data_IF_450507238112
#
_entry.id   IF_450507238112
#
_cell.length_a   1.000
_cell.length_b   1.000
_cell.length_c   1.000
_cell.angle_alpha   90.00
_cell.angle_beta   90.00
_cell.angle_gamma   90.00
#
_symmetry.space_group_name_H-M   'P 1'
#
loop_
_entity.id
_entity.type
_entity.pdbx_description
1 polymer ?
#
# COMPACT_ATOMS: atom_id res chain seq x y z
N UNK A 1 39.48 -22.55 -12.08
CA UNK A 1 40.03 -21.58 -10.48
C UNK A 1 38.32 -21.90 -9.73
N UNK A 2 38.64 -22.20 -8.42
CA UNK A 2 37.55 -21.91 -7.68
C UNK A 2 37.40 -20.41 -6.97
N UNK A 3 36.46 -19.93 -7.73
CA UNK A 3 35.78 -18.01 -6.86
C UNK A 3 35.35 -18.37 -5.61
N UNK A 4 35.16 -17.74 -4.70
CA UNK A 4 35.02 -17.65 -3.15
C UNK A 4 33.42 -16.83 -3.84
N UNK A 5 33.26 -16.55 -4.44
CA UNK A 5 31.99 -15.84 -4.81
C UNK A 5 31.05 -16.83 -5.76
N UNK A 6 29.85 -17.09 -5.43
CA UNK A 6 29.04 -18.17 -5.91
C UNK A 6 28.52 -17.14 -6.96
N UNK A 7 27.86 -17.19 -8.46
CA UNK A 7 27.19 -17.13 -9.62
C UNK A 7 25.98 -17.90 -9.97
N UNK A 8 24.90 -16.91 -10.19
CA UNK A 8 23.60 -17.85 -10.63
C UNK A 8 23.29 -19.58 -9.63
N UNK A 9 23.54 -19.36 -8.44
CA UNK A 9 22.96 -20.80 -7.87
C UNK A 9 22.05 -21.11 -8.27
N UNK A 10 21.56 -22.63 -8.49
CA UNK A 10 19.88 -22.87 -8.23
C UNK A 10 19.19 -22.18 -7.15
N UNK A 11 18.11 -21.74 -7.11
CA UNK A 11 16.83 -21.25 -6.12
C UNK A 11 17.67 -19.62 -5.77
N UNK A 12 18.75 -19.13 -6.48
CA UNK A 12 19.12 -17.73 -6.26
C UNK A 12 18.81 -16.64 -7.37
N UNK A 13 18.35 -17.29 -8.42
CA UNK A 13 17.95 -16.37 -9.67
C UNK A 13 16.62 -16.12 -9.57
N UNK A 14 16.64 -15.02 -8.96
CA UNK A 14 15.01 -14.27 -8.95
C UNK A 14 14.79 -12.74 -9.48
N UNK A 15 13.69 -12.84 -10.13
CA UNK A 15 12.72 -12.19 -11.02
C UNK A 15 11.39 -11.27 -10.06
N UNK A 16 11.71 -10.18 -10.74
CA UNK A 16 10.07 -9.53 -10.52
C UNK A 16 9.60 -9.40 -11.59
N UNK A 17 8.18 -9.78 -11.25
CA UNK A 17 7.22 -9.27 -12.65
C UNK A 17 5.79 -9.34 -12.13
N UNK A 18 4.75 -8.93 -12.96
CA UNK A 18 3.79 -8.26 -12.99
C UNK A 18 2.90 -6.95 -11.88
N UNK A 19 1.89 -7.18 -11.99
CA UNK A 19 1.26 -6.09 -11.19
C UNK A 19 -0.09 -6.00 -10.37
N UNK A 20 -0.44 -6.19 -9.32
CA UNK A 20 -1.73 -7.22 -8.96
C UNK A 20 -2.23 -6.05 -7.60
N UNK A 21 -3.44 -6.04 -7.21
CA UNK A 21 -3.74 -6.14 -5.97
C UNK A 21 -3.66 -4.07 -5.81
N UNK A 22 -4.39 -3.81 -6.91
CA UNK A 22 -3.98 -2.17 -6.60
C UNK A 22 -5.10 -1.37 -5.39
N UNK A 23 -4.53 -0.77 -4.75
CA UNK A 23 -5.33 0.10 -3.82
C UNK A 23 -5.35 1.39 -4.12
N UNK A 24 -6.17 2.22 -3.87
CA UNK A 24 -6.15 4.00 -3.84
C UNK A 24 -6.70 4.11 -2.46
N UNK A 25 -5.99 4.97 -2.03
CA UNK A 25 -6.59 5.31 -1.13
C UNK A 25 -6.65 7.55 -0.95
N UNK A 26 -8.28 7.90 -1.25
CA UNK A 26 -7.98 9.14 -1.51
C UNK A 26 -7.81 10.21 -0.03
N UNK A 27 -7.29 11.33 -0.20
CA UNK A 27 -7.15 11.87 1.13
C UNK A 27 -8.72 13.01 1.49
N UNK A 28 -8.69 12.37 2.60
CA UNK A 28 -9.79 13.31 3.64
C UNK A 28 -9.42 14.24 3.85
N UNK A 29 -9.99 15.34 3.84
CA UNK A 29 -9.81 16.72 4.43
C UNK A 29 -10.09 17.17 5.46
N UNK A 30 -11.26 16.42 6.05
CA UNK A 30 -11.90 16.42 7.25
C UNK A 30 -11.43 15.97 8.27
N UNK A 31 -10.52 14.67 7.91
CA UNK A 31 -9.89 13.74 8.83
C UNK A 31 -8.20 14.07 8.69
N UNK A 32 -7.79 15.03 8.15
CA UNK A 32 -6.89 15.51 7.40
C UNK A 32 -5.68 14.42 7.22
N UNK A 33 -6.23 13.19 7.02
CA UNK A 33 -5.95 11.69 6.98
C UNK A 33 -5.94 11.34 5.16
N UNK A 34 -5.21 9.85 4.60
CA UNK A 34 -6.09 9.03 3.94
C UNK A 34 -7.49 8.39 4.25
N UNK A 35 -8.26 8.28 3.50
CA UNK A 35 -9.33 7.72 3.66
C UNK A 35 -9.50 6.62 3.55
N UNK A 36 -10.91 5.50 3.36
CA UNK A 36 -10.74 4.17 3.03
C UNK A 36 -10.30 3.90 1.82
N UNK A 37 -9.41 2.75 2.00
CA UNK A 37 -9.03 2.25 0.66
C UNK A 37 -10.49 1.91 -0.15
N UNK A 38 -9.80 1.65 -1.50
CA UNK A 38 -10.84 1.18 -2.75
C UNK A 38 -10.33 0.22 -3.77
N UNK A 39 -10.73 -0.53 -3.68
CA UNK A 39 -9.51 -1.46 -4.95
C UNK A 39 -9.85 -1.12 -6.46
N UNK A 40 -8.37 -1.36 -7.09
CA UNK A 40 -8.29 -0.61 -8.24
C UNK A 40 -8.34 -1.97 -9.09
N UNK A 41 -9.46 -2.33 -9.67
CA UNK A 41 -9.60 -3.27 -10.62
C UNK A 41 -8.91 -3.15 -12.15
N UNK A 42 -8.42 -3.88 -12.70
CA UNK A 42 -8.16 -3.42 -14.39
C UNK A 42 -6.95 -2.79 -14.37
N UNK A 43 -5.61 -2.75 -13.30
CA UNK A 43 -4.75 -2.19 -13.36
C UNK A 43 -3.93 -3.43 -14.74
N UNK A 44 -3.10 -2.72 -15.38
CA UNK A 44 -2.31 -3.00 -16.45
C UNK A 44 -0.87 -2.77 -16.31
N UNK A 45 -0.09 -1.54 -15.50
CA UNK A 45 0.89 -1.78 -14.90
C UNK A 45 1.09 -0.46 -13.79
N UNK A 46 2.48 -0.57 -13.32
CA UNK A 46 2.86 0.50 -12.47
C UNK A 46 4.13 0.71 -12.93
N UNK A 47 4.13 2.14 -13.46
CA UNK A 47 5.64 2.22 -13.98
C UNK A 47 6.55 3.40 -12.63
N UNK A 48 7.59 3.07 -12.39
CA UNK A 48 8.42 3.87 -11.39
C UNK A 48 8.89 4.82 -12.26
N UNK A 49 8.71 6.31 -12.07
CA UNK A 49 9.69 7.15 -12.61
C UNK A 49 10.50 8.27 -11.73
N UNK A 50 11.66 7.80 -11.07
CA UNK A 50 12.83 8.32 -10.24
C UNK A 50 13.00 9.69 -11.02
N UNK A 51 13.07 10.77 -10.90
CA UNK A 51 14.36 11.82 -11.13
C UNK A 51 14.62 12.77 -9.72
N UNK A 52 15.23 14.19 -10.54
CA UNK A 52 16.22 14.88 -9.77
C UNK A 52 17.37 14.06 -9.63
N UNK A 53 18.19 14.18 -8.18
CA UNK A 53 19.61 13.12 -8.05
C UNK A 53 20.96 14.24 -8.71
N UNK A 54 20.09 15.32 -9.44
CA UNK A 54 21.71 15.75 -10.72
C UNK A 54 22.91 16.00 -9.46
N UNK A 55 24.08 15.95 -10.07
CA UNK A 55 25.17 16.16 -9.66
C UNK A 55 25.59 17.82 -9.93
N UNK A 56 25.44 18.69 -9.37
CA UNK A 56 25.90 19.80 -9.91
C UNK A 56 27.42 19.74 -9.28
N UNK A 57 28.20 20.38 -9.92
CA UNK A 57 29.88 20.45 -9.48
C UNK A 57 29.80 22.36 -9.73
N UNK A 58 30.48 22.03 -8.47
CA UNK A 58 31.00 23.98 -8.27
C UNK A 58 33.07 24.10 -8.35
N UNK A 59 33.26 24.94 -8.82
CA UNK A 59 34.57 24.96 -9.16
C UNK A 59 35.17 26.19 -8.67
N UNK A 60 36.41 25.85 -7.96
CA UNK A 60 37.26 26.90 -7.65
C UNK A 60 38.89 26.57 -7.86
N UNK A 61 39.69 28.00 -7.51
CA UNK A 61 40.92 27.83 -8.02
C UNK A 61 41.31 27.08 -9.11
N UNK A 62 40.21 27.31 -10.37
CA UNK A 62 40.76 26.08 -11.34
C UNK A 62 40.80 24.46 -11.62
N UNK A 63 40.05 23.78 -10.19
CA UNK A 63 39.74 23.22 -10.04
C UNK A 63 38.41 22.53 -9.50
N UNK A 64 37.45 21.36 -9.64
CA UNK A 64 36.77 20.88 -9.17
C UNK A 64 36.71 21.05 -7.52
N UNK A 65 36.36 21.68 -6.99
CA UNK A 65 35.92 22.09 -5.31
C UNK A 65 35.22 21.43 -4.79
N UNK A 66 34.06 21.01 -5.04
CA UNK A 66 33.13 19.73 -4.56
C UNK A 66 32.26 19.77 -5.39
N UNK A 67 30.97 18.72 -5.00
CA UNK A 67 29.92 18.40 -5.68
C UNK A 67 28.53 18.35 -5.01
N UNK A 68 27.12 18.45 -5.47
CA UNK A 68 26.89 18.65 -4.50
C UNK A 68 25.31 17.70 -5.41
N UNK A 69 25.17 16.81 -4.28
CA UNK A 69 23.53 15.91 -5.50
C UNK A 69 22.08 16.48 -5.65
N UNK A 70 21.29 16.78 -5.89
CA UNK A 70 20.20 17.48 -5.75
C UNK A 70 19.29 16.29 -4.73
N UNK A 71 18.30 17.38 -4.65
CA UNK A 71 17.28 15.94 -3.79
C UNK A 71 16.62 15.06 -4.83
N UNK A 72 16.13 14.34 -4.67
CA UNK A 72 15.50 12.68 -5.65
C UNK A 72 14.30 13.33 -5.41
N UNK A 73 13.29 12.86 -6.83
CA UNK A 73 12.33 13.04 -6.35
C UNK A 73 11.34 11.40 -7.20
N UNK A 74 10.33 11.07 -6.28
CA UNK A 74 9.40 10.06 -6.74
C UNK A 74 8.18 10.13 -7.87
N UNK A 75 8.42 9.91 -8.88
CA UNK A 75 7.38 9.80 -9.43
C UNK A 75 6.66 8.12 -9.92
N UNK A 76 5.47 8.51 -10.47
CA UNK A 76 4.97 7.10 -11.07
C UNK A 76 4.09 6.97 -12.19
N UNK A 77 3.67 5.83 -12.88
CA UNK A 77 2.81 5.99 -14.27
C UNK A 77 1.88 5.09 -13.42
N UNK A 78 0.51 5.00 -13.53
CA UNK A 78 -0.43 3.80 -13.28
C UNK A 78 -1.23 3.81 -15.06
N UNK A 79 -1.05 2.45 -14.91
CA UNK A 79 -1.98 2.24 -16.73
C UNK A 79 -2.64 1.02 -15.91
N UNK A 80 -4.42 1.17 -16.85
CA UNK A 80 -5.23 0.90 -16.05
C UNK A 80 -6.15 0.45 -17.29
N UNK A 81 -7.31 -0.40 -17.77
CA UNK A 81 -8.18 -0.31 -18.48
C UNK A 81 -9.40 0.45 -17.88
N UNK A 82 -9.83 0.40 -16.38
CA UNK A 82 -10.30 1.27 -16.25
C UNK A 82 -10.27 2.08 -14.85
N UNK A 83 -11.32 2.76 -14.17
CA UNK A 83 -10.78 3.05 -12.69
C UNK A 83 -11.81 3.39 -11.93
N UNK A 84 -11.74 3.41 -10.34
CA UNK A 84 -12.68 3.23 -9.28
C UNK A 84 -13.19 4.72 -9.34
N UNK A 85 -14.76 5.01 -8.90
CA UNK A 85 -14.92 6.54 -8.91
C UNK A 85 -14.76 7.53 -7.84
N UNK A 86 -14.33 6.65 -6.78
CA UNK A 86 -13.34 7.56 -5.62
C UNK A 86 -11.90 8.03 -6.17
N UNK A 87 -11.52 7.61 -7.08
CA UNK A 87 -10.14 7.88 -7.85
C UNK A 87 -10.52 9.53 -9.14
N UNK A 88 -11.77 9.46 -9.37
CA UNK A 88 -12.38 10.28 -10.03
C UNK A 88 -12.42 11.76 -10.16
N UNK A 89 -12.02 12.07 -8.16
CA UNK A 89 -11.72 13.39 -7.42
C UNK A 89 -10.37 13.79 -7.63
N UNK A 90 -9.21 12.47 -7.97
CA UNK A 90 -8.13 12.80 -7.94
C UNK A 90 -7.57 12.67 -9.27
N UNK A 91 -8.56 12.70 -10.17
CA UNK A 91 -8.27 12.88 -11.23
C UNK A 91 -8.55 14.36 -11.76
N UNK A 92 -8.99 15.11 -10.69
CA UNK A 92 -9.73 16.57 -11.34
C UNK A 92 -10.98 16.41 -11.77
N UNK A 93 -11.78 15.47 -11.72
CA UNK A 93 -12.78 15.07 -12.11
C UNK A 93 -14.04 15.40 -10.80
N UNK A 94 -15.52 16.03 -11.12
CA UNK A 94 -16.06 15.88 -10.13
C UNK A 94 -17.62 16.09 -10.77
N UNK A 95 -18.55 15.42 -9.59
CA UNK A 95 -19.64 14.59 -10.27
C UNK A 95 -20.60 15.77 -10.10
N UNK A 96 -21.51 16.20 -11.28
CA UNK A 96 -22.45 17.43 -11.11
C UNK A 96 -23.79 17.20 -11.10
N UNK A 97 -23.89 15.63 -11.74
CA UNK A 97 -25.25 15.51 -11.67
C UNK A 97 -24.87 14.02 -11.96
N UNK A 98 -25.92 12.87 -11.80
CA UNK A 98 -26.10 11.38 -12.02
C UNK A 98 -25.81 11.02 -13.58
N UNK A 99 -24.32 10.35 -13.62
CA UNK A 99 -24.13 10.38 -15.21
C UNK A 99 -22.97 11.56 -15.35
N UNK A 100 -23.20 12.80 -15.34
CA UNK A 100 -22.90 14.28 -15.27
C UNK A 100 -21.00 14.28 -15.03
N UNK A 101 -20.08 14.49 -15.54
CA UNK A 101 -18.99 14.88 -14.54
C UNK A 101 -18.46 16.43 -15.46
N UNK A 102 -17.87 16.79 -14.55
CA UNK A 102 -17.28 18.17 -15.06
C UNK A 102 -15.52 18.21 -15.00
N UNK A 103 -15.13 18.13 -15.76
CA UNK A 103 -13.12 18.25 -15.59
C UNK A 103 -12.61 18.91 -15.69
N UNK A 104 -11.17 19.53 -14.92
CA UNK A 104 -10.14 20.55 -15.07
C UNK A 104 -11.03 21.20 -13.10
N UNK A 105 -11.02 20.05 -12.78
CA UNK A 105 -11.13 20.59 -10.85
C UNK A 105 -9.81 20.49 -10.16
N UNK A 106 -10.24 20.85 -8.82
CA UNK A 106 -8.55 21.02 -8.17
C UNK A 106 -8.65 18.93 -7.57
N UNK A 107 -7.59 18.95 -7.74
CA UNK A 107 -6.76 17.26 -7.72
C UNK A 107 -6.93 16.97 -6.19
N UNK A 108 -7.35 15.72 -5.76
CA UNK A 108 -7.40 15.38 -4.25
C UNK A 108 -5.94 14.34 -4.46
N UNK A 109 -5.26 15.19 -3.47
CA UNK A 109 -3.79 13.77 -3.01
C UNK A 109 -4.50 12.45 -2.95
N UNK A 110 -3.44 11.08 -3.09
CA UNK A 110 -3.75 9.88 -2.33
C UNK A 110 -2.86 9.17 -2.16
N UNK A 111 -2.70 8.14 -1.70
CA UNK A 111 -1.64 6.96 -1.58
C UNK A 111 -2.17 5.99 -2.48
N UNK A 112 -1.34 4.87 -2.66
CA UNK A 112 -1.32 3.82 -3.85
C UNK A 112 -0.71 3.09 -3.96
N UNK A 113 -1.42 1.55 -3.20
CA UNK A 113 -0.35 0.50 -3.47
C UNK A 113 -0.46 -0.74 -4.63
N UNK A 114 0.40 -0.90 -4.53
CA UNK A 114 0.24 -1.85 -5.37
C UNK A 114 1.29 -3.18 -5.03
N UNK A 115 1.14 -4.32 -5.78
CA UNK A 115 1.79 -5.57 -5.42
C UNK A 115 2.29 -6.04 -6.38
N UNK A 116 3.74 -7.01 -6.34
CA UNK A 116 4.75 -7.43 -7.34
C UNK A 116 4.78 -8.74 -7.08
N UNK A 117 4.92 -10.05 -8.12
CA UNK A 117 5.40 -10.55 -7.99
C UNK A 117 6.74 -10.86 -8.18
N UNK A 118 7.46 -11.63 -6.30
CA UNK A 118 8.86 -12.20 -6.85
C UNK A 118 9.12 -13.74 -7.24
N UNK A 119 9.90 -14.16 -8.40
CA UNK A 119 9.90 -15.43 -8.35
C UNK A 119 11.35 -15.93 -8.04
N UNK A 120 11.63 -16.91 -8.72
CA UNK A 120 12.90 -17.60 -8.90
C UNK A 120 12.92 -18.95 -9.91
N UNK A 121 14.12 -19.27 -10.03
CA UNK A 121 14.45 -20.53 -11.07
C UNK A 121 13.47 -21.99 -10.64
N UNK A 122 13.41 -21.81 -9.24
CA UNK A 122 13.02 -23.13 -8.59
C UNK A 122 11.81 -23.57 -7.96
N UNK A 123 11.01 -21.83 -7.37
CA UNK A 123 9.92 -22.27 -7.10
C UNK A 123 8.99 -21.33 -7.99
N UNK A 124 9.14 -20.62 -9.17
CA UNK A 124 8.54 -19.84 -9.85
C UNK A 124 8.02 -18.73 -9.69
N UNK A 125 6.97 -18.06 -9.54
CA UNK A 125 5.89 -17.16 -9.64
C UNK A 125 5.31 -17.32 -7.67
N UNK A 126 5.50 -18.91 -7.30
CA UNK A 126 4.98 -18.83 -6.07
C UNK A 126 6.35 -19.04 -4.52
N UNK A 127 7.29 -17.97 -5.43
CA UNK A 127 8.12 -17.72 -3.87
C UNK A 127 7.55 -16.51 -3.05
N UNK A 128 7.41 -15.73 -3.58
CA UNK A 128 6.57 -14.41 -2.96
C UNK A 128 6.02 -13.26 -3.65
N UNK A 129 6.53 -12.18 -3.38
CA UNK A 129 5.65 -10.98 -3.46
C UNK A 129 6.58 -9.96 -2.88
N UNK A 130 6.33 -8.72 -3.51
CA UNK A 130 7.14 -7.25 -2.55
C UNK A 130 5.33 -6.11 -2.98
N UNK A 131 5.79 -5.88 -1.53
CA UNK A 131 4.29 -4.75 -1.62
C UNK A 131 4.81 -3.53 -1.26
N UNK A 132 4.43 -2.46 -2.43
CA UNK A 132 4.57 -1.02 -2.85
C UNK A 132 3.90 -0.45 -2.21
N UNK A 133 4.57 0.92 -1.75
CA UNK A 133 3.07 1.78 -0.85
C UNK A 133 3.77 3.19 -1.40
N UNK A 134 2.99 4.13 -2.37
CA UNK A 134 2.99 5.14 -2.32
C UNK A 134 2.68 6.45 -1.66
N UNK A 135 3.01 7.07 -1.24
CA UNK A 135 2.43 8.25 -0.20
C UNK A 135 1.98 9.30 -1.20
N UNK A 136 1.28 10.42 -0.49
CA UNK A 136 1.42 11.86 -1.29
C UNK A 136 1.47 11.92 -2.57
N UNK A 137 0.64 10.95 -3.30
CA UNK A 137 0.70 10.88 -4.83
C UNK A 137 -0.12 11.69 -5.46
N UNK A 138 -0.07 12.48 -6.12
CA UNK A 138 -0.90 13.67 -7.08
C UNK A 138 -1.16 13.20 -8.66
N UNK A 139 -1.98 12.75 -9.05
CA UNK A 139 -2.09 12.30 -11.06
C UNK A 139 -2.19 13.91 -11.42
N UNK A 140 -1.22 13.53 -12.77
CA UNK A 140 -1.26 14.95 -13.30
C UNK A 140 -2.35 14.69 -14.54
N UNK A 141 -2.69 16.20 -15.74
CA UNK A 141 -3.42 15.61 -16.39
C UNK A 141 -2.79 14.52 -17.72
N UNK A 142 -3.82 13.58 -17.60
CA UNK A 142 -3.48 12.43 -18.56
C UNK A 142 -4.23 12.51 -19.49
N UNK A 143 -3.48 12.08 -20.93
CA UNK A 143 -4.00 11.96 -22.30
C UNK A 143 -4.80 10.71 -22.25
N UNK A 144 -6.13 10.45 -22.98
CA UNK A 144 -7.06 9.70 -23.04
C UNK A 144 -7.56 9.08 -24.64
N UNK A 145 -6.96 8.22 -25.45
CA UNK A 145 -7.39 7.67 -26.87
C UNK A 145 -8.52 7.19 -26.57
N UNK A 146 -9.33 7.88 -27.52
CA UNK A 146 -10.62 7.12 -28.13
C UNK A 146 -10.73 6.48 -29.39
N UNK A 147 -9.98 5.30 -29.97
CA UNK A 147 -10.11 4.92 -30.90
C UNK A 147 -11.13 4.11 -31.87
N UNK A 148 -12.03 3.85 -33.11
CA UNK A 148 -12.54 3.24 -33.67
C UNK A 148 -12.57 2.09 -33.21
N UNK A 149 -13.64 1.06 -33.17
CA UNK A 149 -13.27 -0.37 -32.93
C UNK A 149 -13.53 -1.00 -34.34
N UNK A 150 -12.04 -1.62 -34.77
CA UNK A 150 -12.14 -2.37 -35.35
C UNK A 150 -11.73 -3.91 -35.92
N UNK A 151 -11.28 -4.41 -36.57
CA UNK A 151 -11.15 -5.94 -37.02
C UNK A 151 -10.64 -6.60 -35.28
N UNK A 152 -9.45 -5.81 -34.93
CA UNK A 152 -9.07 -6.47 -33.44
C UNK A 152 -9.42 -5.48 -32.29
N UNK A 153 -10.04 -6.26 -31.34
CA UNK A 153 -10.86 -5.56 -29.98
C UNK A 153 -10.12 -5.07 -29.37
N UNK A 154 -8.98 -3.68 -29.54
CA UNK A 154 -8.58 -3.16 -28.58
C UNK A 154 -8.86 -2.35 -27.91
N UNK A 155 -8.57 -2.82 -26.58
CA UNK A 155 -9.15 -2.46 -25.40
C UNK A 155 -8.11 -1.06 -25.09
N UNK A 156 -9.17 0.29 -24.51
CA UNK A 156 -8.43 1.76 -24.76
C UNK A 156 -7.62 1.61 -23.32
N UNK A 157 -6.39 1.79 -22.74
CA UNK A 157 -5.61 1.90 -21.85
C UNK A 157 -5.80 2.89 -21.48
N UNK A 158 -6.07 3.31 -20.18
CA UNK A 158 -5.55 5.06 -19.29
C UNK A 158 -4.36 4.48 -18.57
N UNK A 159 -3.72 5.96 -18.84
CA UNK A 159 -2.65 6.10 -18.31
C UNK A 159 -2.76 7.50 -17.57
N UNK A 160 -2.31 7.31 -16.18
CA UNK A 160 -1.78 8.79 -15.05
C UNK A 160 -0.45 9.03 -14.78
N UNK A 161 0.53 9.51 -15.38
CA UNK A 161 1.50 9.89 -14.53
C UNK A 161 1.32 11.27 -13.39
N UNK A 162 1.89 10.79 -12.43
CA UNK A 162 1.90 11.29 -10.94
C UNK A 162 3.41 11.60 -10.67
N UNK A 163 2.85 12.72 -9.67
CA UNK A 163 3.91 13.14 -8.59
C UNK A 163 3.57 12.78 -7.32
N UNK A 164 4.86 12.48 -6.60
CA UNK A 164 4.19 12.89 -5.04
C UNK A 164 5.07 13.87 -3.52
N UNK A 165 4.63 14.04 -3.00
CA UNK A 165 5.29 14.47 -2.10
C UNK A 165 5.63 13.99 -0.78
N UNK A 166 6.90 13.83 -0.82
CA UNK A 166 7.37 13.30 0.18
C UNK A 166 6.97 12.98 1.60
N UNK A 167 6.96 11.99 2.32
CA UNK A 167 6.44 12.31 3.64
C UNK A 167 7.82 11.74 5.05
N UNK A 168 7.74 12.86 6.19
CA UNK A 168 9.27 12.66 7.17
C UNK A 168 9.12 11.46 8.19
N UNK A 169 10.45 11.03 7.87
CA UNK A 169 10.41 9.41 9.23
C UNK A 169 11.59 9.85 9.93
N UNK A 170 11.80 10.09 11.80
CA UNK A 170 12.67 10.37 12.02
C UNK A 170 13.93 9.37 11.42
N UNK A 171 14.87 9.77 11.28
CA UNK A 171 16.09 9.10 10.81
C UNK A 171 17.05 9.08 9.58
N UNK A 172 15.62 9.35 8.95
CA UNK A 172 15.70 8.96 7.58
C UNK A 172 15.51 10.38 6.57
N UNK A 173 15.99 10.25 5.44
CA UNK A 173 15.30 11.36 4.02
C UNK A 173 14.17 10.64 4.28
N UNK A 174 13.45 12.11 3.97
CA UNK A 174 12.34 12.07 3.26
C UNK A 174 11.72 11.37 2.14
N UNK A 175 10.83 10.38 2.14
CA UNK A 175 10.55 9.36 1.26
C UNK A 175 9.18 9.73 0.43
N UNK A 176 8.77 9.10 -0.35
CA UNK A 176 7.56 8.55 -1.34
C UNK A 176 6.85 7.25 -1.45
N UNK A 177 8.29 6.67 -1.05
CA UNK A 177 7.86 5.23 -1.41
C UNK A 177 8.30 3.94 -0.19
N UNK A 178 7.91 3.12 0.09
CA UNK A 178 8.31 2.17 0.63
C UNK A 178 7.97 1.00 0.25
N UNK A 179 9.21 -0.22 -0.04
CA UNK A 179 8.73 -1.87 -0.58
C UNK A 179 9.02 -2.78 0.90
N UNK A 180 8.05 -3.39 0.65
CA UNK A 180 7.53 -4.43 1.56
C UNK A 180 8.13 -5.60 1.05
N UNK A 181 8.87 -6.34 1.21
CA UNK A 181 9.40 -7.44 0.87
C UNK A 181 8.90 -8.59 2.09
N UNK A 182 7.75 -9.34 0.92
CA UNK A 182 7.40 -10.21 1.89
C UNK A 182 7.12 -12.02 1.54
N UNK A 183 8.40 -12.48 0.83
CA UNK A 183 8.91 -13.27 0.17
C UNK A 183 8.84 -14.42 1.18
N UNK A 184 9.66 -14.07 2.57
CA UNK A 184 9.82 -14.71 3.14
C UNK A 184 8.72 -15.38 4.34
N UNK A 185 7.54 -14.54 3.85
CA UNK A 185 5.94 -15.20 4.82
C UNK A 185 5.66 -16.61 4.71
N UNK A 186 5.42 -17.58 5.56
CA UNK A 186 5.46 -18.92 5.64
C UNK A 186 3.63 -19.30 6.49
N UNK A 187 2.71 -18.34 6.18
CA UNK A 187 2.02 -18.45 7.45
C UNK A 187 2.69 -18.93 9.01
N UNK A 188 1.40 -18.02 9.75
CA UNK A 188 1.85 -17.90 11.35
C UNK A 188 1.76 -18.94 11.96
N UNK A 189 1.82 -20.03 11.92
CA UNK A 189 1.88 -21.36 12.42
C UNK A 189 3.40 -21.51 13.08
N UNK A 190 4.87 -20.94 12.21
CA UNK A 190 5.88 -21.17 12.32
C UNK A 190 6.42 -19.91 12.60
N UNK A 191 5.84 -18.37 13.05
CA UNK A 191 6.50 -17.42 13.35
C UNK A 191 7.45 -17.51 14.42
N UNK A 192 8.58 -17.56 14.07
CA UNK A 192 9.55 -17.01 15.37
C UNK A 192 10.37 -15.78 15.47
N UNK A 193 10.11 -15.13 14.66
CA UNK A 193 10.74 -13.23 15.02
C UNK A 193 9.51 -12.45 15.01
N UNK A 194 7.95 -12.68 14.53
CA UNK A 194 7.14 -11.61 14.32
C UNK A 194 6.82 -11.10 13.05
N UNK A 195 7.47 -11.60 12.06
CA UNK A 195 7.51 -10.75 10.83
C UNK A 195 6.17 -11.86 10.15
N UNK A 196 5.76 -13.20 10.15
CA UNK A 196 4.15 -13.42 9.23
C UNK A 196 3.27 -12.75 10.01
N UNK A 197 3.36 -12.18 11.32
CA UNK A 197 2.24 -11.89 12.30
C UNK A 197 1.99 -10.33 11.38
N UNK A 198 3.36 -9.15 11.57
CA UNK A 198 3.53 -8.32 11.24
C UNK A 198 3.03 -8.10 9.34
N UNK A 199 3.03 -8.82 8.40
CA UNK A 199 2.78 -9.64 7.36
C UNK A 199 0.86 -9.53 7.34
N UNK A 200 0.56 -10.37 8.30
CA UNK A 200 -0.67 -10.24 8.56
C UNK A 200 -1.10 -9.08 8.72
N UNK A 201 -0.55 -8.51 9.95
CA UNK A 201 -1.46 -7.14 10.21
C UNK A 201 -1.79 -6.09 9.10
N UNK A 202 0.25 -5.93 7.89
CA UNK A 202 -0.17 -5.13 7.02
C UNK A 202 -1.16 -5.45 5.85
N UNK A 203 -1.56 -6.66 5.91
CA UNK A 203 -2.54 -7.29 4.79
C UNK A 203 -3.87 -6.95 4.89
N UNK A 204 -4.19 -7.01 6.39
CA UNK A 204 -5.79 -6.49 6.88
C UNK A 204 -5.47 -5.03 7.30
N UNK A 205 -4.67 -4.79 7.18
CA UNK A 205 -4.61 -3.20 7.17
C UNK A 205 -4.80 -2.42 5.99
N UNK A 206 -3.96 -2.98 4.66
CA UNK A 206 -4.25 -2.70 3.50
C UNK A 206 -5.41 -2.82 2.57
N UNK A 207 -6.10 -4.03 3.27
CA UNK A 207 -7.14 -4.28 2.27
C UNK A 207 -8.29 -4.59 3.16
N UNK A 208 -8.12 -4.20 4.54
CA UNK A 208 -9.62 -4.41 5.36
C UNK A 208 -9.59 -5.91 5.70
N UNK A 209 -10.48 -6.72 6.91
CA UNK A 209 -10.47 -7.37 7.76
C UNK A 209 -12.31 -7.51 7.23
N UNK A 210 -12.92 -8.61 6.77
CA UNK A 210 -14.25 -8.85 6.91
C UNK A 210 -15.21 -10.07 6.97
N UNK A 211 -13.96 -11.04 7.53
CA UNK A 211 -14.28 -12.36 8.04
C UNK A 211 -13.46 -12.31 9.82
N UNK A 212 -14.77 -11.59 10.63
CA UNK A 212 -14.54 -10.87 12.22
C UNK A 212 -16.46 -11.49 13.00
N UNK A 213 -15.45 -13.05 13.74
CA UNK A 213 -16.33 -13.70 14.54
C UNK A 213 -17.15 -12.53 15.36
N UNK A 214 -18.13 -13.26 15.23
CA UNK A 214 -19.45 -12.32 16.32
C UNK A 214 -18.94 -12.48 18.36
N UNK A 215 -19.01 -11.43 18.67
CA UNK A 215 -18.56 -11.54 20.39
C UNK A 215 -19.19 -12.95 20.96
N UNK A 216 -18.32 -13.82 21.47
CA UNK A 216 -18.83 -14.94 22.28
C UNK A 216 -18.68 -14.90 24.05
N UNK A 217 -19.91 -14.68 24.38
CA UNK A 217 -19.47 -14.46 26.55
C UNK A 217 -19.19 -15.88 26.35
N UNK A 218 -19.34 -17.29 26.26
CA UNK A 218 -18.08 -18.20 26.10
C UNK A 218 -16.47 -18.32 26.05
N UNK A 219 -16.79 -17.29 25.33
CA UNK A 219 -15.06 -17.57 24.77
C UNK A 219 -14.25 -16.85 25.44
N UNK A 220 -12.67 -16.44 25.17
CA UNK A 220 -11.59 -16.10 25.78
C UNK A 220 -10.82 -15.14 24.44
N UNK A 221 -10.03 -14.21 25.14
CA UNK A 221 -9.90 -13.36 23.82
C UNK A 221 -8.28 -12.93 24.45
N UNK A 222 -7.77 -12.55 23.47
CA UNK A 222 -6.12 -12.03 23.36
C UNK A 222 -6.56 -10.15 23.28
N UNK A 223 -5.57 -10.05 24.13
CA UNK A 223 -4.73 -8.46 23.51
C UNK A 223 -4.92 -8.23 21.84
N UNK A 224 -5.75 -7.42 21.36
CA UNK A 224 -5.78 -7.38 20.13
C UNK A 224 -6.60 -8.20 19.31
N UNK A 225 -7.40 -9.05 19.77
CA UNK A 225 -8.37 -10.00 19.02
C UNK A 225 -9.58 -8.70 18.48
N UNK A 226 -10.39 -9.33 17.45
CA UNK A 226 -11.39 -8.46 17.03
C UNK A 226 -12.59 -9.12 16.99
N UNK A 227 -13.54 -8.53 17.23
CA UNK A 227 -14.42 -9.28 17.35
C UNK A 227 -16.13 -8.15 16.92
N UNK A 228 -17.55 -8.82 16.73
CA UNK A 228 -18.24 -7.91 16.12
C UNK A 228 -18.85 -8.10 17.30
N UNK A 229 -19.50 -6.83 17.83
CA UNK A 229 -20.95 -6.92 18.90
C UNK A 229 -22.06 -6.23 18.84
N UNK A 230 -23.24 -5.63 18.60
CA UNK A 230 -24.12 -5.22 18.66
C UNK A 230 -25.37 -6.04 18.28
N UNK A 231 -26.51 -5.26 18.01
CA UNK A 231 -27.47 -6.02 17.71
C UNK A 231 -27.72 -5.62 15.93
N UNK A 232 -28.75 -5.85 14.95
CA UNK A 232 -28.83 -5.92 13.86
C UNK A 232 -29.00 -4.30 13.54
N UNK A 233 -28.36 -4.02 12.79
CA UNK A 233 -27.90 -2.71 11.90
C UNK A 233 -27.51 -1.76 13.28
N UNK A 234 -26.55 -2.10 14.42
CA UNK A 234 -26.20 -1.39 14.92
C UNK A 234 -24.60 -2.16 15.53
N UNK A 235 -24.16 -3.29 14.73
CA UNK A 235 -23.17 -4.11 14.73
C UNK A 235 -21.45 -2.79 14.47
N UNK A 236 -20.80 -3.08 15.47
CA UNK A 236 -19.58 -2.83 15.37
C UNK A 236 -18.49 -3.54 15.51
N UNK A 237 -17.42 -3.28 15.25
CA UNK A 237 -16.00 -4.06 15.20
C UNK A 237 -15.49 -3.85 16.60
N UNK A 238 -15.04 -4.02 17.62
CA UNK A 238 -13.89 -3.96 18.39
C UNK A 238 -12.99 -4.49 18.74
N UNK A 239 -11.94 -4.41 19.38
CA UNK A 239 -10.38 -4.85 19.85
C UNK A 239 -10.70 -5.19 21.35
N UNK A 240 -10.00 -6.39 21.68
CA UNK A 240 -9.90 -6.37 23.09
C UNK A 240 -8.33 -5.57 23.45
N UNK A 241 -8.68 -4.84 24.51
CA UNK A 241 -7.88 -3.83 24.87
C UNK A 241 -7.07 -4.52 25.72
N UNK A 242 -6.95 -5.90 26.53
CA UNK A 242 -6.04 -6.59 27.14
C UNK A 242 -7.05 -7.94 26.82
N UNK A 243 -6.08 -9.03 27.01
CA UNK A 243 -5.96 -10.23 27.32
C UNK A 243 -7.73 -10.68 28.31
N UNK A 244 -8.67 -11.28 27.91
CA UNK A 244 -9.79 -11.54 28.61
C UNK A 244 -9.31 -13.23 28.71
N UNK A 245 -9.68 -13.42 30.21
CA UNK A 245 -8.93 -14.61 30.20
C UNK A 245 -9.77 -15.51 30.90
N UNK A 246 -10.69 -14.92 31.41
CA UNK A 246 -12.05 -15.22 31.75
C UNK A 246 -13.84 -15.26 31.20
N UNK A 247 -14.02 -16.59 30.54
CA UNK A 247 -15.42 -16.20 29.26
C UNK A 247 -16.46 -15.25 30.63
N UNK A 248 -17.03 -14.55 29.64
CA UNK A 248 -18.36 -13.99 30.40
C UNK A 248 -19.36 -12.89 29.71
N UNK A 249 -20.03 -11.95 30.14
CA UNK A 249 -20.76 -11.05 29.21
C UNK A 249 -20.11 -9.95 28.89
N UNK A 250 -20.68 -9.19 27.88
CA UNK A 250 -19.95 -8.32 27.29
C UNK A 250 -19.62 -6.64 28.20
N UNK A 251 -18.47 -6.16 27.70
CA UNK A 251 -18.48 -5.13 28.98
C UNK A 251 -17.45 -3.97 27.66
N UNK A 252 -17.99 -2.88 27.94
CA UNK A 252 -17.24 -1.69 27.05
C UNK A 252 -15.79 -1.57 27.94
N UNK A 253 -16.03 -1.74 28.48
CA UNK A 253 -14.36 -1.09 29.09
C UNK A 253 -13.31 -1.94 28.62
N UNK A 254 -13.46 -3.17 28.23
CA UNK A 254 -12.48 -4.70 27.94
C UNK A 254 -12.64 -4.30 26.44
N UNK A 255 -13.45 -3.14 25.49
CA UNK A 255 -12.86 -3.17 24.29
C UNK A 255 -13.12 -2.18 23.57
N UNK A 256 -12.47 -1.94 22.42
CA UNK A 256 -12.29 -0.27 21.79
C UNK A 256 -12.81 -0.61 20.74
N UNK A 257 -14.02 0.22 20.44
CA UNK A 257 -14.38 0.29 18.94
C UNK A 257 -13.89 0.29 18.02
N UNK A 258 -13.35 0.23 16.87
CA UNK A 258 -12.57 -0.11 15.71
C UNK A 258 -13.42 0.36 14.75
N UNK A 259 -14.59 -0.05 13.83
CA UNK A 259 -15.09 0.53 13.01
C UNK A 259 -16.56 -0.15 13.39
N UNK A 260 -17.77 0.50 13.19
CA UNK A 260 -19.14 0.64 12.81
C UNK A 260 -19.50 -0.77 11.44
N UNK A 261 -20.13 -1.17 11.48
CA UNK A 261 -20.60 -2.50 10.59
C UNK A 261 -19.60 -3.56 11.47
N UNK A 262 -19.33 -5.00 10.40
CA UNK A 262 -19.10 -6.28 10.57
C UNK A 262 -18.21 -6.59 9.88
N UNK A 263 -17.14 -5.09 9.40
CA UNK A 263 -15.59 -5.05 8.80
C UNK A 263 -14.96 -4.28 9.53
N UNK A 264 -13.49 -4.63 9.30
CA UNK A 264 -12.37 -3.35 9.49
C UNK A 264 -12.63 -2.59 8.14
N UNK A 265 -12.45 -1.36 8.05
CA UNK A 265 -12.27 -1.12 6.70
C UNK A 265 -10.57 -0.88 6.01
N UNK A 266 -10.57 -1.19 4.79
CA UNK A 266 -8.93 -1.00 4.50
C UNK A 266 -8.45 0.27 4.49
N UNK A 267 -7.08 0.69 4.81
CA UNK A 267 -6.68 2.11 5.22
C UNK A 267 -4.77 1.51 4.81
N UNK A 268 -3.99 3.01 4.50
CA UNK A 268 -2.76 2.51 4.48
C UNK A 268 -2.54 3.14 5.76
N UNK A 269 -1.52 2.66 6.07
CA UNK A 269 -0.41 2.58 7.04
C UNK A 269 0.48 3.93 6.86
N UNK A 270 0.93 4.01 7.89
CA UNK A 270 2.36 5.18 8.26
C UNK A 270 3.51 4.32 8.54
N UNK A 271 4.13 5.22 7.74
CA UNK A 271 5.90 4.29 7.93
C UNK A 271 5.94 4.06 9.77
N UNK A 272 5.64 4.78 10.16
CA UNK A 272 5.94 4.70 11.65
C UNK A 272 5.43 3.26 11.88
N UNK A 273 3.89 3.52 11.66
CA UNK A 273 2.93 1.96 12.22
C UNK A 273 3.62 1.14 11.61
N UNK A 274 4.16 0.82 10.23
CA UNK A 274 5.05 -0.23 9.81
C UNK A 274 6.04 -0.38 10.29
N UNK A 275 7.05 0.51 10.69
CA UNK A 275 8.44 -0.17 11.38
C UNK A 275 8.08 -0.17 13.19
N UNK A 276 6.98 0.04 13.68
CA UNK A 276 6.38 -0.71 14.55
C UNK A 276 5.88 -2.04 14.81
N UNK A 277 6.06 -2.59 13.84
CA UNK A 277 5.18 -3.74 13.73
C UNK A 277 5.84 -4.78 13.04
N UNK A 278 7.04 -4.74 12.07
CA UNK A 278 8.19 -5.01 12.00
C UNK A 278 9.09 -4.98 12.47
N UNK A 279 9.64 -6.51 12.54
CA UNK A 279 10.88 -7.05 13.30
C UNK A 279 12.39 -6.01 13.55
N UNK A 280 12.83 -5.53 13.82
CA UNK A 280 13.43 -4.35 13.71
C UNK A 280 15.03 -5.42 13.41
N UNK A 281 15.72 -4.29 12.24
CA UNK A 281 16.72 -5.10 11.65
C UNK A 281 18.20 -5.36 13.11
N UNK A 282 18.54 -6.29 13.33
CA UNK A 282 19.42 -6.69 13.98
C UNK A 282 20.66 -5.77 13.65
N UNK A 283 21.15 -4.70 14.75
CA UNK A 283 22.40 -3.84 14.54
C UNK A 283 23.66 -4.47 14.40
N UNK A 284 24.22 -4.78 13.14
CA UNK A 284 25.24 -5.56 12.50
C UNK A 284 26.54 -4.76 12.65
#
# INVERSE_FOLDING_TARGET
>A
MAYALNFDAEGERFYEVGTKHGVIYPWDTTQQGYGQGVAWNGLTGVTESPSGGDETSFWADDMKYFTRRGNEEFGLSIKAFYYPDEFAECDGTAKLAKGVRIRQQTRKRFAFTWETTRGNDTEGDAYGSVIHIAYGVTASPSSKDNSTINDSADVSDFTWECSTTPVTYPGYKPTSVIDIDISDYKDAETDTDGFDAAVEWLLETLYGKSDIAEFSATATYAKGDLVVHGGSGMEAVYEAKAAISTAGAWSSDDWLKIADGTAVPARVPSISEVADHFPAVAAG
#
